data_IF_420860853984
#
_entry.id   IF_420860853984
#
_cell.length_a   1.000
_cell.length_b   1.000
_cell.length_c   1.000
_cell.angle_alpha   90.00
_cell.angle_beta   90.00
_cell.angle_gamma   90.00
#
_symmetry.space_group_name_H-M   'P 1'
#
loop_
_entity.id
_entity.type
_entity.pdbx_description
1 polymer ?
#
# COMPACT_ATOMS: atom_id res chain seq x y z
N UNK A 1 -37.25 40.56 -5.63
CA UNK A 1 -36.48 39.71 -5.59
C UNK A 1 -35.99 38.81 -4.58
N UNK A 2 -35.65 37.40 -4.37
CA UNK A 2 -35.46 36.42 -3.28
C UNK A 2 -33.88 36.13 -2.69
N UNK A 3 -33.62 37.11 -1.83
CA UNK A 3 -32.14 36.86 -1.08
C UNK A 3 -31.62 35.61 -1.13
N UNK A 4 -30.52 36.11 -1.50
CA UNK A 4 -29.21 34.90 -1.61
C UNK A 4 -29.30 33.66 -0.20
N UNK A 5 -29.06 32.44 -0.23
CA UNK A 5 -29.04 31.77 0.61
C UNK A 5 -27.82 31.51 1.04
N UNK A 6 -26.90 31.54 2.77
CA UNK A 6 -25.91 31.38 2.97
C UNK A 6 -25.18 30.16 3.15
N UNK A 7 -23.70 30.42 1.64
CA UNK A 7 -23.56 29.41 1.46
C UNK A 7 -22.48 29.10 2.50
N UNK A 8 -22.83 28.00 3.07
CA UNK A 8 -22.76 26.88 3.83
C UNK A 8 -21.35 26.55 3.62
N UNK A 9 -20.10 26.83 4.18
CA UNK A 9 -18.94 26.49 4.35
C UNK A 9 -18.70 24.68 4.52
N UNK A 10 -18.08 24.51 4.12
CA UNK A 10 -17.57 23.12 4.41
C UNK A 10 -16.82 22.42 5.89
N UNK A 11 -17.56 21.97 6.34
CA UNK A 11 -17.29 21.80 7.52
C UNK A 11 -15.72 21.22 7.69
N UNK A 12 -15.21 21.96 9.29
CA UNK A 12 -13.90 21.92 9.50
C UNK A 12 -14.01 21.09 10.20
N UNK A 13 -13.13 19.57 9.86
CA UNK A 13 -13.26 18.53 10.62
C UNK A 13 -12.15 18.74 11.60
N UNK A 14 -12.31 18.25 12.87
CA UNK A 14 -11.54 18.52 14.05
C UNK A 14 -9.96 17.67 13.47
N UNK A 15 -9.28 18.35 14.14
CA UNK A 15 -7.31 17.98 13.65
C UNK A 15 -7.20 16.59 14.20
N UNK A 16 -8.08 15.94 15.31
CA UNK A 16 -8.13 14.66 15.71
C UNK A 16 -8.97 13.42 15.23
N UNK A 17 -9.59 14.10 13.81
CA UNK A 17 -10.07 12.99 12.95
C UNK A 17 -9.19 13.22 11.98
N UNK A 18 -8.42 13.81 11.27
CA UNK A 18 -7.21 13.76 10.40
C UNK A 18 -5.67 13.10 11.20
N UNK A 19 -6.11 13.13 12.67
CA UNK A 19 -5.23 11.84 13.13
C UNK A 19 -5.08 10.92 13.03
N UNK A 20 -6.35 10.47 12.91
CA UNK A 20 -7.19 9.06 13.05
C UNK A 20 -6.90 8.56 11.93
N UNK A 21 -7.08 9.14 10.89
CA UNK A 21 -6.97 8.30 9.47
C UNK A 21 -5.35 8.47 9.40
N UNK A 22 -4.62 9.56 9.67
CA UNK A 22 -3.57 8.53 9.47
C UNK A 22 -2.96 7.69 10.05
N UNK A 23 -3.20 7.81 11.38
CA UNK A 23 -3.08 6.13 12.23
C UNK A 23 -3.80 4.92 11.26
N UNK A 24 -5.36 4.96 11.10
CA UNK A 24 -5.61 3.83 10.28
C UNK A 24 -5.09 3.36 8.86
N UNK A 25 -4.35 4.56 8.21
CA UNK A 25 -3.42 4.28 7.15
C UNK A 25 -2.25 3.52 7.58
N UNK A 26 -1.86 3.63 8.56
CA UNK A 26 -0.61 3.08 9.04
C UNK A 26 -0.61 1.71 9.44
N UNK A 27 -2.08 1.24 10.53
CA UNK A 27 -2.88 0.06 10.72
C UNK A 27 -2.90 -0.78 9.41
N UNK A 28 -3.69 -0.21 8.84
CA UNK A 28 -3.96 -1.17 7.15
C UNK A 28 -2.42 -1.15 6.95
N UNK A 29 -1.51 -0.64 6.29
CA UNK A 29 -0.57 -0.73 5.77
C UNK A 29 -0.09 -2.08 6.42
N UNK A 30 0.43 -1.87 7.47
CA UNK A 30 0.80 -3.10 8.68
C UNK A 30 0.31 -4.25 8.68
N UNK A 31 -0.36 -4.38 8.42
CA UNK A 31 -1.66 -5.49 8.68
C UNK A 31 -1.99 -5.92 7.18
N UNK A 32 -2.16 -5.25 5.95
CA UNK A 32 -1.81 -5.28 4.28
C UNK A 32 -0.53 -6.47 4.52
N UNK A 33 0.53 -6.00 4.66
CA UNK A 33 1.98 -6.52 4.72
C UNK A 33 1.85 -7.92 5.61
N UNK A 34 1.25 -8.19 6.99
CA UNK A 34 1.12 -9.38 7.76
C UNK A 34 0.63 -10.11 6.44
N UNK A 35 -0.62 -9.70 6.32
CA UNK A 35 -1.57 -10.65 5.71
C UNK A 35 -0.98 -11.42 4.25
N UNK A 36 -0.48 -10.69 3.36
CA UNK A 36 0.11 -10.28 1.88
C UNK A 36 1.69 -11.34 2.46
N UNK A 37 2.41 -11.61 3.44
CA UNK A 37 3.37 -12.07 4.00
C UNK A 37 2.87 -14.14 3.92
N UNK A 38 1.79 -13.71 5.21
CA UNK A 38 1.14 -15.05 5.75
C UNK A 38 0.64 -15.45 4.18
N UNK A 39 -0.06 -14.85 3.31
CA UNK A 39 -0.48 -15.71 2.22
C UNK A 39 0.62 -16.22 1.23
N UNK A 40 2.14 -16.02 1.47
CA UNK A 40 3.08 -16.47 0.60
C UNK A 40 3.40 -17.89 1.63
N UNK A 41 3.02 -18.04 2.73
CA UNK A 41 3.98 -19.38 3.72
C UNK A 41 4.32 -20.49 2.62
N UNK A 42 3.98 -20.61 1.13
CA UNK A 42 4.33 -21.53 0.48
C UNK A 42 5.97 -21.39 0.35
N UNK A 43 6.51 -20.47 0.10
CA UNK A 43 7.77 -19.82 0.20
C UNK A 43 8.49 -20.44 1.60
N UNK A 44 8.05 -20.73 2.20
CA UNK A 44 8.81 -20.87 3.72
C UNK A 44 8.85 -19.69 4.42
N UNK A 45 9.87 -19.83 5.54
CA UNK A 45 9.99 -18.36 6.25
C UNK A 45 10.60 -17.16 5.94
N UNK A 46 11.68 -17.44 5.37
CA UNK A 46 12.28 -16.62 4.44
C UNK A 46 11.68 -15.85 3.29
N UNK A 47 10.61 -16.53 2.84
CA UNK A 47 9.53 -16.28 1.20
C UNK A 47 8.75 -15.56 1.80
N UNK A 48 8.27 -15.62 3.48
CA UNK A 48 7.25 -14.97 3.84
C UNK A 48 7.66 -13.55 4.67
N UNK A 49 8.97 -13.19 5.22
CA UNK A 49 9.53 -12.51 5.30
C UNK A 49 9.35 -11.21 4.41
N UNK A 50 10.30 -12.14 3.19
CA UNK A 50 10.10 -11.39 2.11
C UNK A 50 9.05 -10.62 1.26
N UNK A 51 7.92 -11.32 1.12
CA UNK A 51 6.86 -11.03 0.46
C UNK A 51 6.33 -10.07 1.28
N UNK A 52 6.43 -10.39 2.60
CA UNK A 52 5.77 -9.41 4.03
C UNK A 52 6.20 -7.87 3.95
N UNK A 53 7.74 -8.07 3.03
CA UNK A 53 8.17 -6.63 2.90
C UNK A 53 7.89 -5.95 1.74
N UNK A 54 7.50 -6.64 0.98
CA UNK A 54 7.57 -6.49 -0.68
C UNK A 54 6.36 -5.62 -0.69
N UNK A 55 5.38 -6.60 0.70
CA UNK A 55 3.68 -6.04 0.43
C UNK A 55 3.58 -4.92 1.48
N UNK A 56 4.60 -4.33 2.37
CA UNK A 56 5.19 -3.40 2.55
C UNK A 56 5.25 -2.22 1.86
N UNK A 57 6.12 -1.92 1.02
CA UNK A 57 6.53 -1.27 -0.05
C UNK A 57 5.83 -0.81 -1.32
N UNK A 58 5.15 -2.09 -1.43
CA UNK A 58 3.91 -1.72 -2.48
C UNK A 58 2.40 -0.98 -1.44
N UNK A 59 2.20 -1.28 0.03
CA UNK A 59 1.36 -0.35 0.07
C UNK A 59 1.60 0.79 0.16
N UNK A 60 2.82 1.53 0.76
CA UNK A 60 3.63 2.60 1.08
C UNK A 60 3.60 3.23 -0.39
N UNK A 61 4.22 2.61 -1.34
CA UNK A 61 4.14 3.66 -2.81
C UNK A 61 2.75 3.60 -3.29
N UNK A 62 1.60 2.73 -2.76
CA UNK A 62 0.11 2.83 -2.87
C UNK A 62 -0.42 4.45 -2.21
N UNK A 63 0.17 4.59 -0.74
CA UNK A 63 -0.22 5.70 -0.12
C UNK A 63 0.17 6.76 -0.98
N UNK A 64 1.62 6.92 -0.99
CA UNK A 64 2.55 7.87 -1.20
C UNK A 64 2.14 8.38 -2.83
N UNK A 65 1.59 7.47 -3.55
CA UNK A 65 0.58 7.68 -5.16
C UNK A 65 -0.22 8.72 -4.97
N UNK A 66 -0.82 8.78 -4.09
CA UNK A 66 -2.42 9.40 -3.82
C UNK A 66 -3.40 8.25 -4.13
N UNK A 67 -3.19 6.81 -3.60
CA UNK A 67 -3.95 5.81 -3.60
C UNK A 67 -4.32 5.34 -4.87
N UNK A 68 -3.00 5.42 -6.33
CA UNK A 68 -2.80 4.72 -7.30
C UNK A 68 -2.49 3.16 -7.53
N UNK A 69 -3.48 2.67 -8.02
CA UNK A 69 -3.27 0.80 -7.92
C UNK A 69 -2.26 0.70 -8.97
N UNK A 70 -2.06 1.80 -9.95
CA UNK A 70 -1.46 1.34 -11.02
C UNK A 70 0.09 1.44 -10.73
N UNK A 71 0.63 2.23 -9.97
CA UNK A 71 2.03 1.83 -9.27
C UNK A 71 2.13 0.72 -8.76
N UNK A 72 0.88 0.31 -8.10
CA UNK A 72 1.00 -1.10 -7.45
C UNK A 72 1.38 -2.12 -8.31
N UNK A 73 0.65 -2.31 -9.15
CA UNK A 73 0.40 -3.20 -10.56
C UNK A 73 1.48 -3.69 -10.83
N UNK A 74 2.28 -1.79 -11.60
CA UNK A 74 3.29 -1.78 -12.56
C UNK A 74 4.90 -2.33 -11.47
N UNK A 75 4.79 -1.93 -10.45
CA UNK A 75 5.97 -2.46 -9.61
C UNK A 75 6.11 -3.78 -9.07
N UNK A 76 4.77 -4.29 -8.74
CA UNK A 76 4.46 -5.91 -8.38
C UNK A 76 5.28 -6.43 -9.79
N UNK A 77 4.70 -6.16 -11.08
CA UNK A 77 4.75 -7.10 -11.96
C UNK A 77 6.16 -6.87 -12.70
N UNK A 78 7.09 -5.17 -11.97
CA UNK A 78 8.43 -5.12 -12.51
C UNK A 78 9.20 -6.30 -11.96
N UNK A 79 8.91 -6.32 -10.56
CA UNK A 79 10.06 -6.76 -9.33
C UNK A 79 10.08 -8.60 -9.69
N UNK A 80 8.65 -9.17 -10.05
CA UNK A 80 8.43 -10.17 -10.78
C UNK A 80 9.17 -10.73 -11.64
N UNK A 81 9.19 -9.84 -12.30
CA UNK A 81 9.47 -10.15 -14.05
C UNK A 81 10.93 -9.90 -13.52
N UNK A 82 11.68 -9.41 -12.84
CA UNK A 82 13.11 -9.50 -12.48
C UNK A 82 13.47 -10.24 -12.28
N UNK A 83 12.55 -11.25 -11.03
CA UNK A 83 13.04 -12.19 -9.88
C UNK A 83 12.98 -13.25 -10.87
N UNK A 84 12.05 -13.50 -11.88
CA UNK A 84 11.94 -14.79 -13.04
C UNK A 84 13.24 -14.71 -13.90
N UNK A 85 13.70 -13.44 -14.65
CA UNK A 85 14.90 -13.31 -15.22
C UNK A 85 16.04 -13.85 -14.67
N UNK A 86 16.22 -13.26 -13.33
CA UNK A 86 17.43 -13.83 -12.37
C UNK A 86 17.19 -15.06 -12.30
N UNK A 87 16.23 -15.31 -11.69
CA UNK A 87 16.12 -17.27 -11.70
C UNK A 87 16.44 -17.75 -13.33
N UNK A 88 16.01 -17.54 -14.14
CA UNK A 88 16.36 -17.67 -15.26
C UNK A 88 17.64 -18.18 -15.43
N UNK A 89 18.61 -17.00 -15.20
CA UNK A 89 20.16 -16.56 -15.31
C UNK A 89 20.79 -17.34 -14.44
N UNK A 90 20.27 -18.15 -13.64
CA UNK A 90 20.85 -18.68 -11.98
C UNK A 90 21.75 -17.53 -10.99
N UNK A 91 20.81 -16.42 -11.28
CA UNK A 91 21.47 -14.93 -10.53
C UNK A 91 21.48 -15.11 -8.96
N UNK A 92 19.98 -15.55 -8.78
CA UNK A 92 19.29 -16.16 -6.92
C UNK A 92 20.24 -17.56 -6.85
N UNK A 93 21.17 -17.44 -6.01
CA UNK A 93 21.86 -18.58 -5.80
C UNK A 93 21.63 -18.80 -4.05
#
# INVERSE_FOLDING_TARGET
MPGGEPFCLPSLRPLSEFCSAGSLWIRLLLTSGRLFGYGHYYKGPSGIVDSGMAGLILGAAFLLSGRNLWVCILAHGFIDTFAIVALYFGWSS
#
